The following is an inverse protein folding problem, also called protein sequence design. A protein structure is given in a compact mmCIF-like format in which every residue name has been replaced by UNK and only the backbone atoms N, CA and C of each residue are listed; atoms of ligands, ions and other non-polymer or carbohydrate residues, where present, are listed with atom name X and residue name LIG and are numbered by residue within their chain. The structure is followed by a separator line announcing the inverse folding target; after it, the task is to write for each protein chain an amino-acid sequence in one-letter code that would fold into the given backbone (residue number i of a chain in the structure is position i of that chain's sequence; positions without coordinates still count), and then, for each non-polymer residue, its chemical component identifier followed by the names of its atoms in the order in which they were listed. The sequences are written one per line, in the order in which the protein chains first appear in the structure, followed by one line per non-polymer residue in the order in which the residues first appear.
data_IF_638201130519
#
_entry.id   IF_638201130519
#
_cell.length_a   1.000
_cell.length_b   1.000
_cell.length_c   1.000
_cell.angle_alpha   90.00
_cell.angle_beta   90.00
_cell.angle_gamma   90.00
#
_symmetry.space_group_name_H-M   'P 1'
#
loop_
_entity.id
_entity.type
_entity.pdbx_description
1 polymer ?
#
# COMPACT_ATOMS: atom_id res chain seq x y z
N UNK A 1 -0.45 12.45 -16.23
CA UNK A 1 -0.90 10.99 -15.61
C UNK A 1 -2.21 11.65 -14.81
N UNK A 2 -3.31 11.10 -15.44
CA UNK A 2 -4.93 11.29 -14.63
C UNK A 2 -4.53 10.40 -13.86
N UNK A 3 -4.89 10.94 -12.43
CA UNK A 3 -4.96 10.27 -11.02
C UNK A 3 -6.53 9.87 -10.80
N UNK A 4 -6.52 8.85 -10.59
CA UNK A 4 -8.40 7.93 -9.91
C UNK A 4 -8.21 7.86 -8.71
N UNK A 5 -9.07 7.54 -7.97
CA UNK A 5 -9.77 7.21 -7.30
C UNK A 5 -9.47 5.53 -6.84
N UNK A 6 -9.33 4.76 -5.96
CA UNK A 6 -9.36 3.91 -5.18
C UNK A 6 -11.16 3.34 -5.46
N UNK A 7 -12.01 4.28 -5.77
CA UNK A 7 -13.11 3.74 -5.41
C UNK A 7 -13.53 3.66 -6.64
N UNK A 8 -12.91 4.14 -8.11
CA UNK A 8 -12.84 4.43 -9.18
C UNK A 8 -13.09 2.67 -9.57
N UNK A 9 -13.95 2.13 -10.95
CA UNK A 9 -14.43 1.19 -11.29
C UNK A 9 -13.23 0.58 -12.09
N UNK A 10 -12.19 1.22 -12.65
CA UNK A 10 -10.54 1.67 -12.92
C UNK A 10 -10.04 0.79 -12.13
N UNK A 11 -9.81 0.79 -10.85
CA UNK A 11 -8.95 0.29 -9.27
C UNK A 11 -9.57 -1.37 -9.88
N UNK A 12 -10.63 -1.73 -10.12
CA UNK A 12 -10.77 -3.36 -9.90
C UNK A 12 -10.18 -4.36 -10.27
N UNK A 13 -9.42 -3.96 -11.34
CA UNK A 13 -8.48 -4.90 -12.12
C UNK A 13 -6.81 -4.67 -11.61
N UNK A 14 -6.71 -3.84 -10.30
CA UNK A 14 -5.69 -4.10 -9.66
C UNK A 14 -5.88 -4.56 -7.96
N UNK A 15 -6.74 -4.15 -7.53
CA UNK A 15 -7.33 -4.21 -6.42
C UNK A 15 -8.51 -4.50 -5.56
N UNK A 16 -8.44 -4.08 -4.27
CA UNK A 16 -9.81 -4.38 -3.51
C UNK A 16 -10.04 -3.21 -2.34
N UNK A 17 -11.02 -2.46 -2.12
CA UNK A 17 -11.30 -2.13 -0.81
C UNK A 17 -11.78 -2.68 0.13
N UNK A 18 -10.26 -3.42 1.25
CA UNK A 18 -11.07 -4.11 2.01
C UNK A 18 -12.15 -3.21 3.29
N UNK A 19 -13.27 -4.40 3.79
CA UNK A 19 -14.56 -3.68 5.04
C UNK A 19 -14.78 -4.41 5.34
N UNK A 20 -15.16 -4.07 7.19
CA UNK A 20 -15.12 -4.13 8.08
C UNK A 20 -14.24 -4.82 9.53
N UNK A 21 -13.27 -4.10 9.19
CA UNK A 21 -11.76 -4.40 9.90
C UNK A 21 -11.68 -2.47 10.67
N UNK A 22 -13.01 -2.26 11.21
CA UNK A 22 -12.58 -0.70 11.06
C UNK A 22 -11.75 -0.39 12.81
N UNK A 23 -12.39 -1.74 13.38
CA UNK A 23 -11.20 -1.54 14.67
C UNK A 23 -9.66 -1.93 14.68
N UNK A 24 -9.64 -2.70 13.53
CA UNK A 24 -8.29 -3.11 13.34
C UNK A 24 -7.27 -1.72 12.31
N UNK A 25 -7.83 -1.41 11.68
CA UNK A 25 -7.57 -0.40 10.78
C UNK A 25 -7.34 0.86 11.47
N UNK A 26 -8.03 0.71 12.80
CA UNK A 26 -7.70 1.85 13.78
C UNK A 26 -6.50 1.78 14.30
N UNK A 27 -6.67 0.73 14.88
CA UNK A 27 -5.03 0.71 16.24
C UNK A 27 -4.04 0.37 15.36
N UNK A 28 -3.89 -0.36 13.85
CA UNK A 28 -2.92 0.27 13.11
C UNK A 28 -2.08 1.55 12.63
N UNK A 29 -3.30 2.23 12.47
CA UNK A 29 -2.87 3.97 12.02
C UNK A 29 -2.84 4.75 13.11
N UNK A 30 -3.13 4.30 14.36
CA UNK A 30 -2.04 5.04 15.59
C UNK A 30 -1.10 4.31 16.08
N UNK A 31 -0.69 3.48 15.54
CA UNK A 31 0.49 2.86 15.70
C UNK A 31 1.79 3.40 14.58
N UNK A 32 1.25 3.39 13.29
CA UNK A 32 1.79 3.36 11.96
C UNK A 32 1.72 5.64 12.52
N UNK A 33 1.57 6.20 13.08
CA UNK A 33 1.79 7.34 12.95
C UNK A 33 2.81 7.56 13.66
N UNK A 34 3.12 7.02 14.83
CA UNK A 34 4.64 6.91 15.93
C UNK A 34 6.08 6.37 14.61
N UNK A 35 5.21 5.90 13.86
CA UNK A 35 6.96 5.98 12.53
C UNK A 35 7.28 6.69 12.00
N UNK A 36 8.45 6.34 11.70
CA UNK A 36 9.82 7.62 11.22
C UNK A 36 9.35 7.82 9.71
N UNK A 37 9.14 9.30 9.35
CA UNK A 37 8.57 9.77 8.40
C UNK A 37 9.99 10.70 7.95
N UNK A 38 11.28 9.98 7.10
CA UNK A 38 12.12 10.33 6.37
C UNK A 38 11.92 11.00 5.58
N UNK A 39 12.90 12.10 4.88
CA UNK A 39 12.91 12.66 3.60
C UNK A 39 13.00 12.33 2.52
N UNK A 40 13.78 11.17 2.59
CA UNK A 40 13.81 10.28 1.77
C UNK A 40 12.66 9.37 1.36
N UNK A 41 12.48 7.71 1.15
CA UNK A 41 11.95 6.64 1.20
C UNK A 41 12.67 5.73 1.90
N UNK A 42 12.20 5.57 3.29
CA UNK A 42 12.29 4.20 4.23
C UNK A 42 11.62 3.18 4.21
N UNK A 43 12.30 1.71 4.38
CA UNK A 43 10.88 0.74 4.43
C UNK A 43 11.86 -0.45 5.22
N UNK A 44 11.00 -0.63 6.00
CA UNK A 44 10.75 -1.83 7.20
C UNK A 44 10.03 -2.63 7.02
N UNK A 45 10.49 -4.50 6.71
CA UNK A 45 9.35 -5.03 6.46
C UNK A 45 8.58 -5.92 7.50
N UNK A 46 9.25 -5.35 8.68
CA UNK A 46 8.12 -5.68 10.40
C UNK A 46 9.07 -4.91 11.05
N UNK A 47 7.82 -4.22 11.61
CA UNK A 47 8.34 -2.87 13.00
C UNK A 47 7.45 -3.65 13.80
N UNK A 48 7.81 -4.20 15.17
CA UNK A 48 7.79 -3.78 16.40
C UNK A 48 6.47 -3.41 17.15
N UNK A 49 6.66 -2.02 16.84
CA UNK A 49 4.78 -1.58 16.64
C UNK A 49 3.78 -1.49 16.42
N UNK A 50 3.93 -2.51 15.52
CA UNK A 50 2.84 -2.92 14.12
C UNK A 50 2.78 -4.08 14.33
N UNK A 51 3.81 -5.37 14.61
CA UNK A 51 3.39 -6.79 14.54
C UNK A 51 3.45 -6.92 16.08
N UNK A 52 3.53 -6.50 16.78
CA UNK A 52 2.71 -6.89 17.82
C UNK A 52 1.55 -6.51 18.83
N UNK A 53 1.24 -5.80 18.03
CA UNK A 53 -0.54 -5.59 18.07
C UNK A 53 -1.67 -6.25 17.79
N UNK A 54 -2.77 -6.42 18.63
CA UNK A 54 -3.29 -7.27 18.57
C UNK A 54 -4.03 -7.23 17.17
N UNK A 55 -3.90 -6.52 16.45
CA UNK A 55 -4.67 -6.39 14.89
C UNK A 55 -3.37 -6.71 14.00
N UNK A 56 -2.29 -7.61 14.19
CA UNK A 56 -1.85 -7.97 13.53
C UNK A 56 -2.16 -9.73 13.41
N UNK A 57 -2.99 -9.87 14.39
CA UNK A 57 -3.45 -11.29 14.35
C UNK A 57 -4.80 -11.50 13.91
N UNK A 58 -5.76 -10.49 13.58
CA UNK A 58 -6.72 -9.98 12.60
C UNK A 58 -6.26 -9.85 11.48
N UNK A 59 -5.78 -9.08 10.95
CA UNK A 59 -4.87 -9.33 9.42
C UNK A 59 -4.28 -10.75 9.23
N UNK A 60 -3.79 -11.13 9.61
CA UNK A 60 -3.52 -12.65 9.68
C UNK A 60 -4.88 -13.55 9.52
N UNK A 61 -5.48 -13.98 10.62
CA UNK A 61 -6.43 -14.76 9.94
C UNK A 61 -7.52 -14.34 8.94
N UNK A 62 -7.67 -13.26 9.02
CA UNK A 62 -9.07 -12.18 8.32
C UNK A 62 -8.45 -12.46 6.50
N UNK A 63 -7.16 -11.65 6.58
CA UNK A 63 -6.81 -11.59 5.28
C UNK A 63 -6.19 -12.24 4.64
N UNK A 64 -5.14 -13.35 5.33
CA UNK A 64 -4.03 -14.05 5.04
C UNK A 64 -4.58 -15.64 5.55
N UNK A 65 -6.06 -16.45 5.69
CA UNK A 65 -6.06 -17.54 6.13
C UNK A 65 -5.94 -17.87 7.40
N UNK A 66 -4.97 -17.21 8.40
CA UNK A 66 -3.98 -17.60 9.09
C UNK A 66 -2.86 -17.75 9.40
N UNK A 67 -1.97 -17.71 7.95
CA UNK A 67 -0.61 -17.60 7.66
C UNK A 67 0.27 -16.39 8.21
N UNK A 68 1.52 -16.67 8.40
CA UNK A 68 1.56 -15.87 9.07
C UNK A 68 2.24 -14.52 8.55
N UNK A 69 1.94 -13.65 8.88
CA UNK A 69 2.34 -12.15 8.50
C UNK A 69 3.14 -11.52 8.92
N UNK A 70 3.54 -10.29 8.20
CA UNK A 70 4.70 -9.21 8.71
C UNK A 70 3.63 -8.27 8.39
N UNK A 71 3.63 -7.20 9.48
CA UNK A 71 3.31 -5.62 9.61
C UNK A 71 4.43 -5.06 9.75
N UNK A 72 4.83 -4.02 8.68
CA UNK A 72 5.94 -3.13 8.33
C UNK A 72 5.45 -1.58 8.08
N UNK A 73 6.45 -1.10 7.39
CA UNK A 73 5.69 0.10 6.81
C UNK A 73 7.05 0.64 5.63
N UNK A 74 6.47 1.55 4.75
CA UNK A 74 7.19 2.54 3.73
C UNK A 74 6.47 3.72 4.19
N UNK A 75 7.69 4.46 4.12
CA UNK A 75 7.23 5.85 4.72
C UNK A 75 8.21 6.98 4.10
N UNK A 76 8.02 8.07 3.74
CA UNK A 76 8.37 9.29 3.06
C UNK A 76 8.05 10.37 2.59
N UNK A 77 8.95 10.68 1.67
CA UNK A 77 8.60 11.81 0.26
C UNK A 77 8.79 11.22 -0.67
N UNK A 78 7.76 10.84 -2.01
CA UNK A 78 8.31 10.40 -3.28
C UNK A 78 7.15 10.94 -4.36
N UNK A 79 7.59 11.35 -5.71
CA UNK A 79 6.61 11.83 -6.32
C UNK A 79 6.89 11.07 -7.51
N UNK A 80 7.94 9.95 -7.41
CA UNK A 80 8.06 9.53 -9.12
C UNK A 80 8.04 7.92 -9.30
N UNK A 81 7.50 7.59 -9.98
CA UNK A 81 7.96 6.01 -10.26
C UNK A 81 9.21 5.90 -10.49
N UNK A 82 10.05 4.69 -9.13
CA UNK A 82 11.29 4.86 -9.15
C UNK A 82 11.47 3.19 -9.86
N UNK A 83 10.45 2.26 -9.55
CA UNK A 83 10.51 1.09 -9.61
C UNK A 83 9.42 0.18 -9.71
N UNK A 84 9.50 -0.78 -10.43
CA UNK A 84 7.93 -1.48 -9.94
C UNK A 84 8.31 -2.87 -9.55
N UNK A 85 7.51 -3.51 -8.01
CA UNK A 85 7.81 -4.61 -8.06
C UNK A 85 6.20 -5.65 -7.98
N UNK A 86 6.24 -6.64 -7.37
CA UNK A 86 5.38 -7.70 -7.55
C UNK A 86 5.68 -8.98 -6.26
N UNK A 87 4.41 -9.28 -5.53
CA UNK A 87 4.80 -9.92 -4.94
C UNK A 87 4.01 -11.68 -5.12
N UNK A 88 4.50 -12.96 -4.71
CA UNK A 88 3.52 -13.76 -4.64
C UNK A 88 2.44 -13.63 -4.41
N UNK A 89 1.93 -12.83 -3.39
CA UNK A 89 1.33 -12.85 -2.68
C UNK A 89 0.29 -11.09 -2.59
N UNK A 90 -1.08 -10.96 -2.01
CA UNK A 90 -1.54 -10.15 -2.01
C UNK A 90 -1.03 -9.29 -1.34
N UNK A 91 -0.59 -7.55 -1.24
CA UNK A 91 -0.35 -6.59 -0.17
C UNK A 91 -1.10 -6.00 -0.03
N UNK A 92 -1.42 -5.94 1.60
CA UNK A 92 -2.66 -4.88 1.28
C UNK A 92 -1.69 -3.26 2.08
N UNK A 93 -2.34 -2.29 2.25
CA UNK A 93 -1.86 -0.50 2.22
C UNK A 93 -2.80 -0.01 2.95
N UNK A 94 -2.23 0.41 3.90
CA UNK A 94 -2.93 1.29 5.00
C UNK A 94 -2.20 2.64 5.12
N UNK A 95 -2.64 3.77 5.05
CA UNK A 95 -2.18 5.13 5.49
C UNK A 95 -2.90 6.08 6.49
N UNK A 96 -2.12 6.80 6.89
CA UNK A 96 -2.12 7.46 7.48
C UNK A 96 -2.45 9.37 7.44
N UNK A 97 -2.64 9.25 6.10
CA UNK A 97 -2.55 10.57 5.28
C UNK A 97 -3.01 9.65 3.41
N UNK A 98 -3.57 10.91 2.65
CA UNK A 98 -4.12 10.54 1.17
C UNK A 98 -2.40 10.04 0.81
N UNK A 99 -2.58 8.86 0.17
CA UNK A 99 -1.26 8.60 -0.47
C UNK A 99 -0.97 7.69 -2.20
N UNK A 100 -0.50 7.86 -3.08
CA UNK A 100 -1.05 7.82 -4.40
C UNK A 100 0.07 6.44 -4.99
N UNK A 101 -0.68 5.25 -4.94
CA UNK A 101 -0.21 4.04 -6.08
C UNK A 101 -0.18 4.41 -7.61
N UNK A 102 1.14 4.03 -7.71
CA UNK A 102 1.54 3.85 -9.35
C UNK A 102 1.33 2.04 -9.88
N UNK A 103 0.46 1.94 -10.32
CA UNK A 103 -0.03 0.39 -10.59
C UNK A 103 0.11 0.10 -11.97
N UNK A 104 0.38 -1.01 -12.35
CA UNK A 104 0.24 -1.81 -13.44
C UNK A 104 -0.21 -3.60 -13.51
N UNK A 105 0.06 -4.31 -14.24
CA UNK A 105 -0.73 -5.66 -14.19
C UNK A 105 0.58 -6.14 -14.81
N UNK A 106 0.79 -7.50 -13.94
CA UNK A 106 1.29 -8.60 -14.26
C UNK A 106 1.79 -8.95 -15.43
N UNK A 107 0.28 -9.63 -15.86
CA UNK A 107 -0.27 -9.61 -17.16
C UNK A 107 0.47 -8.72 -18.53
N UNK A 108 1.23 -7.47 -18.51
CA UNK A 108 0.99 -6.42 -19.04
C UNK A 108 3.02 -6.51 -19.62
N UNK A 109 3.53 -7.22 -18.81
CA UNK A 109 5.15 -7.77 -18.96
C UNK A 109 5.01 -8.29 -20.33
N UNK A 110 6.00 -8.09 -21.40
CA UNK A 110 6.23 -8.68 -22.58
C UNK A 110 7.96 -8.66 -22.33
N UNK A 111 8.42 -9.84 -22.43
CA UNK A 111 9.83 -10.27 -22.83
C UNK A 111 10.15 -9.43 -21.48
N UNK A 112 9.94 -9.67 -20.13
CA UNK A 112 10.76 -8.96 -19.09
C UNK A 112 10.58 -7.60 -19.11
N UNK A 113 9.49 -6.85 -19.75
CA UNK A 113 9.81 -5.58 -19.87
C UNK A 113 8.75 -4.54 -19.67
N UNK A 114 7.98 -4.13 -19.36
CA UNK A 114 6.83 -3.18 -19.05
C UNK A 114 6.95 -1.83 -19.72
N UNK A 115 6.59 -1.70 -20.75
CA UNK A 115 6.17 -0.43 -20.88
C UNK A 115 5.29 0.75 -19.72
N UNK A 116 5.99 1.66 -19.53
CA UNK A 116 5.30 2.62 -18.66
C UNK A 116 4.34 3.47 -18.46
N UNK A 117 4.06 3.18 -20.16
CA UNK A 117 2.70 3.71 -20.59
C UNK A 117 1.54 3.54 -20.15
N UNK A 118 1.38 1.94 -19.56
CA UNK A 118 0.47 1.12 -18.55
C UNK A 118 0.03 1.80 -17.67
N UNK A 119 1.19 2.18 -17.01
CA UNK A 119 1.11 2.54 -15.88
C UNK A 119 -0.17 3.80 -15.22
N UNK A 120 -1.26 3.65 -14.11
CA UNK A 120 -1.88 4.25 -13.70
C UNK A 120 -2.02 4.49 -12.54
N UNK A 121 -2.19 6.07 -12.06
CA UNK A 121 -2.20 6.34 -10.70
C UNK A 121 -3.37 6.21 -9.88
N UNK A 122 -3.18 5.96 -8.55
CA UNK A 122 -4.69 5.45 -8.05
C UNK A 122 -4.41 6.22 -6.60
N UNK A 123 -5.19 7.40 -6.43
CA UNK A 123 -5.30 8.24 -4.73
C UNK A 123 -6.11 7.21 -3.99
N UNK A 124 -5.48 6.52 -3.14
CA UNK A 124 -6.40 6.07 -1.91
C UNK A 124 -6.05 7.05 -0.67
N UNK A 125 -7.14 7.27 -0.36
CA UNK A 125 -7.58 8.04 0.79
C UNK A 125 -7.24 7.33 2.58
N UNK A 126 -6.56 8.31 3.45
CA UNK A 126 -6.18 8.11 4.15
C UNK A 126 -7.33 7.32 5.26
N UNK A 127 -6.81 6.36 5.99
CA UNK A 127 -7.36 5.45 6.30
C UNK A 127 -8.28 4.35 5.94
N UNK A 128 -8.25 4.11 4.68
CA UNK A 128 -8.73 2.93 3.57
C UNK A 128 -7.67 2.02 3.27
N UNK A 129 -7.90 0.93 3.96
CA UNK A 129 -7.48 -0.64 3.70
C UNK A 129 -7.72 -1.03 2.36
N UNK A 130 -6.36 -1.02 1.11
CA UNK A 130 -6.63 -1.21 0.30
C UNK A 130 -5.67 -2.41 -0.32
N UNK A 131 -6.03 -4.18 -0.66
CA UNK A 131 -5.67 -4.66 -0.93
C UNK A 131 -5.12 -4.75 -2.56
N UNK A 132 -3.81 -5.01 -2.89
CA UNK A 132 -3.18 -4.95 -4.39
C UNK A 132 -3.16 -6.29 -4.24
N UNK A 133 -3.27 -6.84 -5.49
CA UNK A 133 -3.66 -8.17 -5.57
C UNK A 133 -1.90 -8.62 -6.17
N UNK A 134 -1.71 -10.18 -6.08
CA UNK A 134 -0.58 -10.28 -6.38
C UNK A 134 -0.37 -10.32 -7.83
N UNK A 135 -0.81 -10.27 -8.53
CA UNK A 135 -1.02 -9.91 -10.15
C UNK A 135 -0.44 -8.19 -10.35
N UNK A 136 -0.83 -7.87 -9.56
CA UNK A 136 -0.49 -6.08 -9.34
C UNK A 136 1.27 -5.30 -9.21
N UNK A 137 1.67 -5.31 -10.30
CA UNK A 137 2.91 -4.67 -9.86
C UNK A 137 2.22 -2.82 -9.27
N UNK A 138 3.37 -2.58 -8.27
CA UNK A 138 3.41 -1.82 -7.21
C UNK A 138 4.94 -1.29 -6.49
N UNK A 139 5.40 -0.31 -6.31
CA UNK A 139 6.33 0.21 -5.33
C UNK A 139 6.15 0.90 -4.46
N UNK A 140 6.56 2.06 -3.65
CA UNK A 140 6.76 2.33 -2.64
C UNK A 140 5.97 3.98 -3.69
N UNK A 141 4.88 4.36 -2.11
CA UNK A 141 3.52 5.58 -2.63
C UNK A 141 4.45 6.57 -3.02
N UNK A 142 3.44 7.49 -3.53
CA UNK A 142 3.75 8.78 -3.65
C UNK A 142 2.72 9.56 -2.37
N UNK A 143 3.43 11.02 -2.26
CA UNK A 143 2.62 11.62 -1.09
C UNK A 143 1.69 12.07 -2.22
N UNK A 144 0.22 12.98 -1.14
CA UNK A 144 -0.07 14.02 -2.27
C UNK A 144 -0.16 15.32 -1.20
N UNK A 145 0.80 15.29 -0.15
CA UNK A 145 1.24 16.85 0.31
C UNK A 145 2.78 16.72 0.65
N UNK A 146 3.06 17.72 -0.01
CA UNK A 146 4.80 17.42 0.21
C UNK A 146 4.87 18.18 1.11
N UNK A 147 4.22 18.86 2.15
CA UNK A 147 4.74 19.31 3.89
C UNK A 147 4.24 18.15 4.96
N UNK A 148 3.60 16.88 4.02
CA UNK A 148 3.00 15.65 5.42
C UNK A 148 3.94 14.60 4.76
N UNK A 149 4.65 14.34 3.50
CA UNK A 149 4.61 12.79 3.39
C UNK A 149 3.65 12.04 2.78
N UNK A 150 4.07 10.50 3.28
CA UNK A 150 3.53 9.60 3.19
C UNK A 150 4.05 8.37 4.71
N UNK A 151 2.70 8.11 5.11
CA UNK A 151 3.41 6.87 6.14
C UNK A 151 2.23 5.26 5.63
N UNK A 152 2.80 4.34 5.46
CA UNK A 152 2.01 3.46 4.72
C UNK A 152 2.52 2.49 4.86
N UNK A 153 1.40 1.45 6.25
CA UNK A 153 1.85 0.41 5.92
C UNK A 153 1.60 -0.82 5.01
#
# INVERSE_FOLDING_TARGET
MKIYSVYDPEFKAYGQIVTGMDDTVKEILEALATTPLPDGTGYVPEEPVLQELPAAVEVSEHLYGGMPVQLGWCNGHNTKLNCLEYHRDSEYNLGTEDFILLLARQDEIVDGVLDTAKVKAFRAPAGVLVECFATTLHYAPCHTDAAKGFRVM
#
